data_IF_562726030341
#
_entry.id   IF_562726030341
#
_cell.length_a   1.000
_cell.length_b   1.000
_cell.length_c   1.000
_cell.angle_alpha   90.00
_cell.angle_beta   90.00
_cell.angle_gamma   90.00
#
_symmetry.space_group_name_H-M   'P 1'
#
loop_
_entity.id
_entity.type
_entity.pdbx_description
1 polymer ?
#
# COMPACT_ATOMS: atom_id res chain seq x y z
N UNK A 1 2.76 1.82 10.53
CA UNK A 1 3.71 1.58 8.99
C UNK A 1 2.21 1.33 8.15
N UNK A 2 1.98 2.21 6.74
CA UNK A 2 0.42 2.48 6.21
C UNK A 2 0.36 2.44 4.81
N UNK A 3 0.12 1.93 4.09
CA UNK A 3 -0.84 1.96 2.98
C UNK A 3 -1.03 3.04 1.79
N UNK A 4 -0.23 3.45 1.18
CA UNK A 4 -0.75 4.99 0.78
C UNK A 4 -0.68 4.81 -0.79
N UNK A 5 -1.71 5.34 -1.15
CA UNK A 5 -1.65 5.10 -2.92
C UNK A 5 -3.08 6.59 -3.26
N UNK A 6 -3.38 6.11 -4.46
CA UNK A 6 -4.14 7.19 -4.94
C UNK A 6 -6.28 7.14 -4.58
N UNK A 7 -6.26 5.71 -3.72
CA UNK A 7 -7.55 5.44 -3.15
C UNK A 7 -7.62 6.23 -1.73
N UNK A 8 -6.87 7.26 -1.04
CA UNK A 8 -6.79 7.76 -0.35
C UNK A 8 -5.66 9.28 -0.12
N UNK A 9 -5.98 9.24 -1.67
CA UNK A 9 -5.04 10.88 -1.95
C UNK A 9 -3.71 10.56 -1.72
N UNK A 10 -2.88 9.96 -1.60
CA UNK A 10 -1.59 10.05 -1.08
C UNK A 10 -1.09 10.67 0.87
N UNK A 11 -2.36 9.89 1.05
CA UNK A 11 -2.37 10.72 2.99
C UNK A 11 -1.79 9.38 3.79
N UNK A 12 -0.66 9.27 4.03
CA UNK A 12 -0.12 8.51 5.39
C UNK A 12 -0.74 8.28 6.68
N UNK A 13 -0.96 7.13 6.88
CA UNK A 13 -1.26 6.97 8.13
C UNK A 13 -3.12 6.53 7.79
N UNK A 14 -3.93 7.29 7.14
CA UNK A 14 -4.96 7.03 7.05
C UNK A 14 -5.56 5.16 6.32
N UNK A 15 -4.62 4.64 5.96
CA UNK A 15 -4.89 2.90 6.22
C UNK A 15 -3.75 2.32 7.09
N UNK A 16 -3.32 1.98 8.03
CA UNK A 16 -2.63 1.58 9.00
C UNK A 16 -2.42 0.33 8.66
N UNK A 17 -1.67 -0.54 8.78
CA UNK A 17 -1.44 -2.09 8.69
C UNK A 17 -0.82 -2.64 10.08
N UNK A 18 -1.83 -3.06 10.75
CA UNK A 18 -2.05 -3.82 11.92
C UNK A 18 -1.23 -5.03 11.78
N UNK A 19 -0.30 -5.47 12.97
CA UNK A 19 0.54 -6.04 13.51
C UNK A 19 -0.54 -7.74 13.80
N UNK A 20 0.02 -8.68 13.18
CA UNK A 20 -0.88 -10.13 13.61
C UNK A 20 -0.24 -11.01 14.56
N UNK A 21 -0.20 -11.78 15.13
CA UNK A 21 0.30 -13.02 16.26
C UNK A 21 1.46 -13.42 15.24
N UNK A 22 1.15 -14.01 14.00
CA UNK A 22 2.28 -14.38 12.98
C UNK A 22 3.13 -13.33 13.00
N UNK A 23 3.31 -12.56 13.08
CA UNK A 23 4.27 -11.77 12.82
C UNK A 23 4.36 -10.45 11.50
N UNK A 24 3.17 -11.07 10.92
CA UNK A 24 2.86 -9.95 9.75
C UNK A 24 2.01 -8.62 9.78
N UNK A 25 1.93 -7.98 9.39
CA UNK A 25 1.14 -6.83 9.20
C UNK A 25 0.32 -7.05 7.92
N UNK A 26 -1.17 -6.30 8.19
CA UNK A 26 -2.03 -6.22 7.48
C UNK A 26 -3.11 -5.15 7.28
N UNK A 27 -3.65 -4.58 6.40
CA UNK A 27 -4.44 -3.56 6.00
C UNK A 27 -5.75 -4.40 5.25
N UNK A 28 -6.50 -4.21 5.06
CA UNK A 28 -7.99 -4.29 4.34
C UNK A 28 -8.13 -2.95 3.68
N UNK A 29 -8.19 -2.73 2.44
CA UNK A 29 -8.71 -1.99 1.65
C UNK A 29 -10.10 -1.95 0.62
N UNK A 30 -11.08 -1.78 0.48
CA UNK A 30 -11.82 -2.07 -0.32
C UNK A 30 -11.86 -1.01 -1.68
N UNK A 31 -11.26 -1.35 -2.75
CA UNK A 31 -11.39 -0.96 -4.00
C UNK A 31 -12.46 -1.57 -5.08
N UNK A 32 -13.32 -0.57 -5.21
CA UNK A 32 -14.06 -1.23 -7.10
C UNK A 32 -12.82 -1.66 -8.33
N UNK A 33 -13.50 -2.00 -9.03
CA UNK A 33 -12.56 -2.87 -10.06
C UNK A 33 -11.76 -1.37 -10.91
N UNK A 34 -10.69 -1.24 -11.62
CA UNK A 34 -9.82 -0.18 -11.90
C UNK A 34 -8.35 -0.37 -11.52
N UNK A 35 -7.56 0.67 -12.17
CA UNK A 35 -6.22 0.81 -11.39
C UNK A 35 -5.90 1.87 -10.60
N UNK A 36 -4.94 1.27 -9.69
CA UNK A 36 -4.23 1.71 -8.20
C UNK A 36 -2.75 1.96 -8.17
N UNK A 37 -2.26 3.06 -8.16
CA UNK A 37 -1.10 3.21 -7.58
C UNK A 37 -1.13 3.75 -5.84
N UNK A 38 -0.01 2.90 -5.71
CA UNK A 38 0.65 2.52 -4.34
C UNK A 38 1.78 2.67 -3.95
N UNK A 39 2.37 2.79 -2.40
CA UNK A 39 3.39 2.24 -1.73
C UNK A 39 2.80 1.93 -0.02
N UNK A 40 4.07 1.45 0.27
CA UNK A 40 3.71 1.08 1.58
C UNK A 40 4.43 2.64 2.43
N UNK A 41 4.28 2.67 3.41
CA UNK A 41 5.11 3.70 3.95
C UNK A 41 5.51 3.01 5.28
N UNK A 42 6.95 2.61 5.32
CA UNK A 42 7.23 2.10 6.71
C UNK A 42 7.46 3.40 7.98
N UNK A 43 7.97 2.28 8.79
CA UNK A 43 8.52 3.66 10.01
C UNK A 43 9.72 4.15 9.72
N UNK A 44 10.14 5.05 10.13
CA UNK A 44 11.25 6.01 9.61
C UNK A 44 10.94 6.46 8.68
N UNK A 45 10.27 6.97 7.17
CA UNK A 45 9.47 7.42 6.13
C UNK A 45 10.54 6.75 4.82
N UNK A 46 10.66 5.46 5.25
CA UNK A 46 11.09 4.34 3.86
C UNK A 46 9.70 4.28 3.45
N UNK A 47 9.81 4.66 1.66
CA UNK A 47 9.36 4.16 0.78
C UNK A 47 9.34 2.48 0.50
N UNK A 48 8.40 1.54 0.10
CA UNK A 48 8.63 0.32 -0.05
C UNK A 48 7.51 0.21 -1.40
N UNK A 49 7.97 -0.80 -2.38
CA UNK A 49 7.02 -0.99 -3.31
C UNK A 49 6.39 -2.42 -2.45
N UNK A 50 5.25 -3.01 -3.46
CA UNK A 50 4.86 -4.37 -3.28
C UNK A 50 5.66 -5.06 -4.48
N UNK A 51 6.11 -6.16 -4.33
CA UNK A 51 6.68 -6.78 -5.06
C UNK A 51 5.83 -7.72 -5.93
N UNK A 52 4.46 -8.08 -5.63
CA UNK A 52 3.29 -8.78 -5.75
C UNK A 52 2.36 -7.90 -6.61
N UNK A 53 2.19 -6.87 -6.73
CA UNK A 53 1.88 -5.91 -7.81
C UNK A 53 2.03 -6.62 -9.00
N UNK A 54 1.09 -5.94 -9.72
CA UNK A 54 0.97 -6.33 -11.14
C UNK A 54 1.89 -5.79 -11.53
N UNK A 55 2.62 -4.54 -11.43
CA UNK A 55 3.60 -3.29 -12.16
C UNK A 55 4.41 -2.66 -11.21
N UNK A 56 5.61 -2.96 -11.00
CA UNK A 56 6.59 -2.09 -10.67
C UNK A 56 7.36 -0.90 -11.46
N UNK A 57 7.17 0.24 -10.81
CA UNK A 57 7.74 1.74 -12.15
C UNK A 57 8.38 2.72 -11.11
N UNK A 58 8.71 3.76 -11.51
CA UNK A 58 9.26 4.94 -10.81
C UNK A 58 8.28 5.35 -9.98
N UNK A 59 7.06 5.30 -10.35
CA UNK A 59 5.59 5.94 -9.47
C UNK A 59 5.91 4.93 -8.50
N UNK A 60 5.77 3.59 -8.19
CA UNK A 60 5.30 2.33 -7.69
C UNK A 60 5.02 1.75 -7.76
N UNK A 61 3.95 1.36 -6.94
CA UNK A 61 3.23 -0.04 -7.14
C UNK A 61 1.91 -0.02 -8.18
N UNK A 62 1.80 -0.89 -9.00
CA UNK A 62 -0.02 -0.59 -9.91
C UNK A 62 -0.03 -1.80 -9.29
N UNK A 63 -1.64 -1.36 -9.16
CA UNK A 63 -2.50 -3.13 -8.93
C UNK A 63 -3.85 -2.33 -9.83
N UNK A 64 -4.38 -3.64 -10.51
CA UNK A 64 -5.50 -3.71 -11.30
C UNK A 64 -6.67 -4.86 -11.07
N UNK A 65 -7.60 -4.18 -10.54
CA UNK A 65 -8.25 -5.35 -9.94
C UNK A 65 -9.65 -5.60 -10.88
#
# INVERSE_FOLDING_TARGET
MSVVGCFNGWEPGRHELVTRRDGTRTVTVKLPPGEYRFRYLATGGVWLDDESADQVDDRGSLLRI
#
